data_IF_142703360981
#
_entry.id   IF_142703360981
#
_cell.length_a   1.000
_cell.length_b   1.000
_cell.length_c   1.000
_cell.angle_alpha   90.00
_cell.angle_beta   90.00
_cell.angle_gamma   90.00
#
_symmetry.space_group_name_H-M   'P 1'
#
loop_
_entity.id
_entity.type
_entity.pdbx_description
1 polymer ?
#
# COMPACT_ATOMS: atom_id res chain seq x y z
N UNK A 1 9.25 10.99 2.30
CA UNK A 1 7.99 10.49 1.36
C UNK A 1 8.69 10.65 0.03
N UNK A 2 8.85 11.78 -0.21
CA UNK A 2 9.29 12.44 -2.04
C UNK A 2 10.71 11.58 -2.16
N UNK A 3 11.56 11.64 -1.60
CA UNK A 3 12.78 10.64 -1.66
C UNK A 3 12.63 9.20 -2.52
N UNK A 4 11.47 8.67 -1.55
CA UNK A 4 11.32 7.15 -1.94
C UNK A 4 10.11 7.02 -3.09
N UNK A 5 9.53 8.18 -3.05
CA UNK A 5 8.39 8.40 -4.92
C UNK A 5 9.36 7.96 -5.70
N UNK A 6 10.26 9.03 -5.64
CA UNK A 6 11.32 9.77 -6.67
C UNK A 6 12.11 8.88 -7.62
N UNK A 7 12.71 7.93 -5.92
CA UNK A 7 13.58 6.68 -6.75
C UNK A 7 13.08 5.33 -7.28
N UNK A 8 11.60 5.00 -6.33
CA UNK A 8 10.81 4.32 -7.17
C UNK A 8 10.28 4.48 -8.69
N UNK A 9 9.98 5.39 -8.67
CA UNK A 9 9.85 5.83 -10.34
C UNK A 9 11.03 5.72 -10.95
N UNK A 10 12.06 6.36 -10.69
CA UNK A 10 13.30 6.25 -11.58
C UNK A 10 13.67 4.73 -11.75
N UNK A 11 13.66 3.46 -10.97
CA UNK A 11 13.93 2.43 -10.91
C UNK A 11 12.81 1.50 -11.22
N UNK A 12 11.33 2.15 -11.81
CA UNK A 12 10.50 1.10 -12.39
C UNK A 12 9.82 0.21 -10.93
N UNK A 13 10.66 0.45 -9.73
CA UNK A 13 9.90 -0.20 -8.89
C UNK A 13 8.57 0.01 -8.75
N UNK A 14 8.24 -0.37 -7.24
CA UNK A 14 6.58 -0.81 -6.77
C UNK A 14 6.86 -0.46 -5.41
N UNK A 15 5.89 0.72 -4.82
CA UNK A 15 6.54 0.95 -3.34
C UNK A 15 4.92 -0.29 -2.81
N UNK A 16 4.98 -0.38 -1.31
CA UNK A 16 4.19 -0.82 -0.17
C UNK A 16 4.34 0.00 0.77
N UNK A 17 2.54 0.49 1.27
CA UNK A 17 2.41 1.21 2.50
C UNK A 17 2.28 0.30 3.65
N UNK A 18 2.76 0.68 5.07
CA UNK A 18 2.09 0.18 6.20
C UNK A 18 2.58 1.43 7.02
N UNK A 19 1.21 1.36 8.00
CA UNK A 19 1.11 2.39 8.88
C UNK A 19 2.56 2.53 10.24
N UNK A 20 3.23 1.56 10.40
CA UNK A 20 3.95 0.91 11.37
C UNK A 20 3.45 1.69 12.96
N UNK A 21 2.65 1.17 13.21
CA UNK A 21 1.66 1.90 14.58
C UNK A 21 2.29 1.78 15.78
N UNK A 22 2.42 2.44 16.50
CA UNK A 22 2.79 2.55 17.76
C UNK A 22 1.94 3.01 18.73
N UNK A 23 1.19 3.38 18.22
CA UNK A 23 -0.32 4.22 18.59
C UNK A 23 -1.56 3.58 18.33
N UNK A 24 -2.50 3.44 18.70
CA UNK A 24 -4.24 2.96 18.44
C UNK A 24 -4.43 3.87 17.41
N UNK A 25 -4.75 4.90 17.46
CA UNK A 25 -5.09 6.02 16.64
C UNK A 25 -4.02 6.36 15.22
N UNK A 26 -2.83 5.82 15.21
CA UNK A 26 -1.69 5.36 13.94
C UNK A 26 -2.28 4.36 13.31
N UNK A 27 -3.02 3.25 13.27
CA UNK A 27 -3.13 1.86 12.49
C UNK A 27 -4.02 2.49 11.66
N UNK A 28 -3.60 1.87 10.44
CA UNK A 28 -4.18 1.71 9.37
C UNK A 28 -3.92 3.57 8.83
N UNK A 29 -2.94 4.41 8.83
CA UNK A 29 -2.69 5.54 8.41
C UNK A 29 -2.26 5.35 6.83
N UNK A 30 -1.37 4.77 6.65
CA UNK A 30 -0.68 3.82 5.33
C UNK A 30 -1.18 2.46 5.46
N UNK A 31 -1.41 2.19 3.69
CA UNK A 31 -1.45 0.58 3.56
C UNK A 31 -1.26 0.35 2.55
N UNK A 32 -1.12 -0.46 2.00
CA UNK A 32 -1.05 -1.12 0.38
C UNK A 32 -2.59 -1.87 0.35
N UNK A 33 -3.06 -1.08 -1.10
CA UNK A 33 -4.10 -1.39 -1.69
C UNK A 33 -3.79 -2.71 -3.10
N UNK A 34 -4.67 -3.61 -3.04
CA UNK A 34 -4.54 -4.77 -3.62
C UNK A 34 -5.60 -4.99 -4.87
N UNK A 35 -5.66 -5.50 -5.84
CA UNK A 35 -7.09 -5.71 -6.68
C UNK A 35 -7.85 -6.84 -5.90
N UNK A 36 -7.13 -7.70 -5.42
CA UNK A 36 -7.59 -9.02 -5.15
C UNK A 36 -8.20 -8.99 -3.19
N UNK A 37 -8.84 -9.83 -2.82
CA UNK A 37 -8.68 -10.35 -1.20
C UNK A 37 -7.79 -10.84 -1.19
N UNK A 38 -7.08 -10.41 -0.02
CA UNK A 38 -6.48 -10.83 0.40
C UNK A 38 -6.79 -11.71 1.85
N UNK A 39 -6.61 -12.88 2.07
CA UNK A 39 -7.47 -13.88 3.27
C UNK A 39 -5.76 -14.97 3.44
N UNK A 40 -5.30 -14.73 3.14
CA UNK A 40 -4.14 -15.92 3.57
C UNK A 40 -2.70 -15.00 3.22
N UNK A 41 -1.35 -15.51 3.72
CA UNK A 41 0.08 -15.31 3.18
C UNK A 41 -0.06 -15.50 1.99
N UNK A 42 -0.41 -16.70 1.62
CA UNK A 42 -0.49 -17.16 -0.15
C UNK A 42 -1.09 -16.23 -0.90
N UNK A 43 -2.27 -15.23 -0.98
CA UNK A 43 -2.72 -14.57 -1.35
C UNK A 43 -2.05 -13.71 -1.58
N UNK A 44 -1.23 -12.86 -0.69
CA UNK A 44 -0.45 -11.68 -0.22
C UNK A 44 0.49 -12.12 -0.95
N UNK A 45 1.01 -13.07 -1.47
CA UNK A 45 2.61 -13.24 -2.10
C UNK A 45 1.84 -13.50 -3.38
N UNK A 46 1.28 -13.87 -3.76
CA UNK A 46 0.31 -14.21 -5.27
C UNK A 46 -0.12 -12.31 -6.18
N UNK A 47 -0.71 -11.37 -4.96
CA UNK A 47 -0.81 -10.31 -5.43
C UNK A 47 0.25 -9.66 -5.85
N UNK A 48 1.32 -9.28 -4.61
CA UNK A 48 2.73 -8.85 -4.89
C UNK A 48 3.51 -9.40 -5.95
N UNK A 49 3.28 -10.59 -6.63
CA UNK A 49 3.78 -10.91 -7.60
C UNK A 49 3.33 -10.63 -9.30
N UNK A 50 1.77 -10.19 -8.97
CA UNK A 50 0.68 -9.40 -10.40
C UNK A 50 1.59 -8.39 -10.08
N UNK A 51 2.46 -7.57 -9.22
CA UNK A 51 2.91 -6.41 -9.23
C UNK A 51 1.73 -5.23 -9.13
N UNK A 52 0.58 -5.80 -9.09
CA UNK A 52 -0.66 -4.80 -9.63
C UNK A 52 -0.82 -4.50 -7.64
N UNK A 53 -0.19 -3.19 -7.41
CA UNK A 53 -0.50 -2.61 -5.74
C UNK A 53 0.32 -1.39 -5.77
N UNK A 54 -0.20 -0.52 -5.19
CA UNK A 54 0.29 0.48 -4.56
C UNK A 54 0.39 1.30 -3.20
N UNK A 55 0.75 1.96 -2.81
CA UNK A 55 0.52 2.47 -1.71
C UNK A 55 -0.10 4.15 -1.23
N UNK A 56 -1.08 3.23 -0.06
CA UNK A 56 -2.45 4.21 0.19
C UNK A 56 -1.97 4.69 1.55
N UNK A 57 -3.05 5.90 1.32
CA UNK A 57 -3.49 6.75 2.77
C UNK A 57 -4.68 6.20 2.95
N UNK A 58 -4.98 6.51 4.19
CA UNK A 58 -6.21 6.48 4.79
C UNK A 58 -7.39 7.91 4.20
N UNK A 59 -7.06 8.91 4.01
CA UNK A 59 -7.60 9.62 3.43
C UNK A 59 -8.09 9.60 1.63
N UNK A 60 -7.01 8.58 1.15
CA UNK A 60 -7.01 8.80 -0.25
C UNK A 60 -8.85 7.46 0.00
N UNK A 61 -8.27 6.44 0.90
CA UNK A 61 -9.87 5.77 0.47
C UNK A 61 -11.08 6.25 0.70
N UNK A 62 -11.40 7.04 1.20
CA UNK A 62 -12.49 8.09 1.97
C UNK A 62 -12.98 8.78 0.35
N UNK A 63 -11.91 9.22 -0.69
CA UNK A 63 -12.39 9.64 -1.91
C UNK A 63 -12.68 9.12 -2.70
N UNK A 64 -12.77 8.08 -3.26
CA UNK A 64 -13.29 6.88 -4.11
C UNK A 64 -14.42 6.56 -3.67
N UNK A 65 -15.27 6.98 -2.97
CA UNK A 65 -16.58 6.53 -2.63
C UNK A 65 -17.40 7.73 -2.81
N UNK A 66 -17.09 9.26 -4.00
CA UNK A 66 -18.05 10.03 -3.64
C UNK A 66 -18.57 9.76 -5.38
#
# INVERSE_FOLDING_TARGET
QERAEEFISQLGLRGTGGSDAHLVSAIGKCMTRFDGDIRSELDLVAQLKTGRFEPVWLDDTKQEQA
#
